data_IF_412317022871
#
_entry.id   IF_412317022871
#
_cell.length_a   1.000
_cell.length_b   1.000
_cell.length_c   1.000
_cell.angle_alpha   90.00
_cell.angle_beta   90.00
_cell.angle_gamma   90.00
#
_symmetry.space_group_name_H-M   'P 1'
#
loop_
_entity.id
_entity.type
_entity.pdbx_description
1 polymer ?
#
# COMPACT_ATOMS: atom_id res chain seq x y z
N UNK A 1 52.21 36.19 -12.53
CA UNK A 1 51.03 36.74 -12.51
C UNK A 1 49.88 35.58 -11.96
N UNK A 2 49.01 35.06 -11.40
CA UNK A 2 48.47 34.10 -11.22
C UNK A 2 46.89 35.41 -11.48
N UNK A 3 45.49 34.47 -12.29
CA UNK A 3 44.80 35.60 -12.53
C UNK A 3 44.06 34.84 -11.78
N UNK A 4 43.78 35.69 -10.51
CA UNK A 4 43.02 35.38 -9.05
C UNK A 4 41.77 35.50 -9.34
N UNK A 5 41.28 36.00 -10.78
CA UNK A 5 39.67 36.01 -11.01
C UNK A 5 39.13 34.75 -11.49
N UNK A 6 39.72 33.81 -11.85
CA UNK A 6 40.06 32.71 -12.70
C UNK A 6 40.05 31.33 -11.59
N UNK A 7 41.51 31.92 -10.40
CA UNK A 7 40.97 30.58 -9.45
C UNK A 7 40.00 30.87 -8.29
N UNK A 8 39.53 32.26 -8.15
CA UNK A 8 38.33 32.50 -7.39
C UNK A 8 37.13 31.59 -8.00
N UNK A 9 36.90 31.61 -8.75
CA UNK A 9 36.05 31.31 -10.01
C UNK A 9 35.55 29.30 -9.70
N UNK A 10 37.37 28.86 -9.36
CA UNK A 10 37.52 27.35 -9.60
C UNK A 10 36.99 27.11 -8.06
N UNK A 11 37.60 27.83 -7.11
CA UNK A 11 37.16 27.30 -5.65
C UNK A 11 35.95 27.69 -5.52
N UNK A 12 34.86 28.15 -6.01
CA UNK A 12 33.59 28.77 -5.74
C UNK A 12 32.24 27.53 -6.13
N UNK A 13 33.04 27.37 -7.55
CA UNK A 13 32.53 25.73 -8.46
C UNK A 13 32.56 24.78 -7.33
N UNK A 14 34.16 24.53 -6.88
CA UNK A 14 34.15 23.24 -6.26
C UNK A 14 33.56 23.01 -4.81
N UNK A 15 33.85 24.14 -3.97
CA UNK A 15 32.74 24.52 -2.78
C UNK A 15 31.07 24.22 -3.04
N UNK A 16 30.53 24.55 -4.31
CA UNK A 16 29.13 24.37 -5.17
C UNK A 16 29.06 23.02 -5.03
N UNK A 17 30.21 22.55 -5.84
CA UNK A 17 29.93 20.41 -5.72
C UNK A 17 30.28 19.67 -4.39
N UNK A 18 31.15 20.58 -3.83
CA UNK A 18 31.16 19.57 -2.48
C UNK A 18 29.80 19.67 -1.65
N UNK A 19 29.27 20.93 -1.26
CA UNK A 19 27.69 20.92 -0.80
C UNK A 19 27.13 20.16 -1.59
N UNK A 20 26.74 20.30 -2.84
CA UNK A 20 25.74 19.20 -3.96
C UNK A 20 26.06 17.70 -3.38
N UNK A 21 27.11 17.25 -3.33
CA UNK A 21 27.30 15.64 -3.16
C UNK A 21 27.47 15.42 -1.49
N UNK A 22 28.02 16.30 -0.31
CA UNK A 22 27.31 16.49 1.11
C UNK A 22 25.65 16.24 1.27
N UNK A 23 25.11 17.11 -0.05
CA UNK A 23 23.17 17.17 0.21
C UNK A 23 23.18 15.31 -0.26
N UNK A 24 23.63 15.47 -1.42
CA UNK A 24 22.84 14.15 -1.81
C UNK A 24 23.26 13.01 -1.04
N UNK A 25 24.22 13.03 -0.68
CA UNK A 25 24.65 11.69 0.34
C UNK A 25 23.79 11.86 1.17
N UNK A 26 23.62 12.89 2.09
CA UNK A 26 22.61 12.59 3.63
C UNK A 26 21.33 12.65 2.94
N UNK A 27 20.46 12.58 1.94
CA UNK A 27 19.52 12.11 1.30
C UNK A 27 19.28 10.65 0.96
N UNK A 28 20.61 9.85 0.68
CA UNK A 28 20.64 8.25 0.07
C UNK A 28 21.12 7.68 1.31
N UNK A 29 21.95 8.49 2.29
CA UNK A 29 21.95 7.61 4.00
C UNK A 29 20.47 7.51 4.61
N UNK A 30 19.28 8.42 4.23
CA UNK A 30 17.87 8.33 4.94
C UNK A 30 18.12 9.01 6.66
N UNK A 31 19.24 9.34 6.69
CA UNK A 31 19.16 10.56 8.02
C UNK A 31 18.19 11.83 7.71
N UNK A 32 18.07 12.17 6.25
CA UNK A 32 17.16 12.94 6.35
C UNK A 32 15.68 12.52 5.62
N UNK A 33 14.56 12.63 6.63
CA UNK A 33 13.48 12.00 5.66
C UNK A 33 12.74 12.81 5.13
N UNK A 34 12.71 13.41 3.81
CA UNK A 34 12.10 13.76 2.82
C UNK A 34 11.20 13.63 3.12
N UNK A 35 9.74 15.06 3.13
CA UNK A 35 8.34 14.53 3.01
C UNK A 35 7.73 14.00 1.57
N UNK A 36 7.49 13.13 0.99
CA UNK A 36 6.63 13.20 -0.19
C UNK A 36 7.68 12.11 -1.25
N UNK A 37 8.47 11.78 -0.76
CA UNK A 37 9.30 11.15 -1.49
C UNK A 37 9.08 9.43 -1.02
N UNK A 38 7.75 9.31 -1.35
CA UNK A 38 7.14 7.79 -1.01
C UNK A 38 8.01 6.31 -0.78
N UNK A 39 8.65 6.46 0.24
CA UNK A 39 8.54 4.88 0.40
C UNK A 39 7.40 4.10 0.09
N UNK A 40 7.71 3.62 -1.07
CA UNK A 40 6.64 2.26 -1.33
C UNK A 40 6.20 0.82 -0.29
N UNK A 41 5.40 1.38 0.57
CA UNK A 41 4.80 0.75 1.21
C UNK A 41 4.16 -0.37 0.55
N UNK A 42 5.19 -1.26 0.72
CA UNK A 42 4.48 -2.69 0.53
C UNK A 42 3.12 -2.88 1.08
N UNK A 43 2.15 -3.17 0.64
CA UNK A 43 1.12 -3.18 1.47
C UNK A 43 0.85 -4.52 1.77
N UNK A 44 1.54 -5.04 2.27
CA UNK A 44 1.32 -6.62 3.09
C UNK A 44 -0.15 -6.77 3.45
N UNK A 45 -1.09 -7.20 2.38
CA UNK A 45 -2.37 -7.29 2.55
C UNK A 45 -2.28 -8.73 2.75
N UNK A 46 -1.98 -9.04 3.77
CA UNK A 46 -2.58 -10.51 4.15
C UNK A 46 -3.47 -10.64 3.93
N UNK A 47 -3.54 -11.52 2.85
CA UNK A 47 -4.92 -12.11 2.14
C UNK A 47 -5.02 -13.09 3.37
N UNK A 48 -5.53 -13.44 4.30
CA UNK A 48 -6.63 -13.88 4.87
C UNK A 48 -7.07 -14.59 4.49
N UNK A 49 -6.46 -16.39 3.97
CA UNK A 49 -7.19 -17.21 3.46
C UNK A 49 -8.09 -18.41 3.92
N UNK A 50 -8.63 -17.86 4.95
CA UNK A 50 -9.70 -18.41 5.56
C UNK A 50 -11.17 -18.24 4.32
N UNK A 51 -10.87 -19.06 3.50
CA UNK A 51 -12.16 -19.32 2.51
C UNK A 51 -13.38 -20.43 3.73
N UNK A 52 -13.93 -19.44 4.60
CA UNK A 52 -15.38 -20.40 5.19
C UNK A 52 -16.14 -20.75 4.36
N UNK A 53 -16.41 -21.60 3.99
CA UNK A 53 -17.35 -21.83 2.99
C UNK A 53 -18.69 -21.05 3.36
N UNK A 54 -19.39 -20.15 2.80
CA UNK A 54 -20.46 -19.75 3.09
C UNK A 54 -21.65 -20.70 2.85
N UNK A 55 -21.79 -21.75 2.46
CA UNK A 55 -22.92 -22.98 2.14
C UNK A 55 -22.56 -23.89 2.70
N UNK A 56 -22.36 -23.60 4.17
CA UNK A 56 -22.34 -24.63 5.13
C UNK A 56 -23.76 -25.12 5.11
N UNK A 57 -24.22 -26.57 4.61
CA UNK A 57 -25.45 -27.55 4.73
C UNK A 57 -26.26 -27.36 5.74
N UNK A 58 -25.67 -26.93 6.89
CA UNK A 58 -26.41 -26.50 8.24
C UNK A 58 -26.59 -25.31 8.20
N UNK A 59 -26.43 -24.09 7.71
CA UNK A 59 -26.54 -23.01 7.56
C UNK A 59 -27.34 -22.44 6.56
N UNK A 60 -27.92 -23.58 5.57
CA UNK A 60 -28.49 -22.69 4.73
C UNK A 60 -29.95 -23.19 3.74
N UNK A 61 -31.11 -22.52 3.78
CA UNK A 61 -32.34 -22.35 3.10
C UNK A 61 -33.16 -23.24 3.73
N UNK A 62 -32.96 -22.94 4.72
CA UNK A 62 -34.79 -23.32 5.84
C UNK A 62 -35.46 -22.68 3.99
N UNK A 63 -36.66 -23.94 3.93
CA UNK A 63 -37.83 -23.44 2.66
C UNK A 63 -38.55 -22.88 4.11
N UNK A 64 -39.17 -21.68 3.91
CA UNK A 64 -40.30 -20.74 4.99
C UNK A 64 -41.08 -21.23 4.47
N UNK A 65 -41.67 -22.03 3.88
CA UNK A 65 -43.29 -22.74 3.25
C UNK A 65 -43.19 -24.12 3.87
N UNK A 66 -42.15 -24.63 4.62
CA UNK A 66 -42.37 -26.20 5.07
C UNK A 66 -43.46 -26.26 5.87
N UNK A 67 -43.79 -25.13 6.64
CA UNK A 67 -44.49 -24.98 7.81
C UNK A 67 -46.37 -24.68 6.86
N UNK A 68 -46.42 -24.41 6.17
CA UNK A 68 -47.36 -24.53 5.20
C UNK A 68 -47.60 -26.00 4.22
N UNK A 69 -48.49 -26.51 5.09
CA UNK A 69 -49.30 -27.72 4.29
C UNK A 69 -50.50 -26.75 3.80
N UNK A 70 -50.38 -26.88 1.96
CA UNK A 70 -50.85 -26.92 0.96
C UNK A 70 -52.67 -26.84 1.55
N UNK A 71 -53.39 -26.18 1.25
CA UNK A 71 -54.96 -26.00 2.27
C UNK A 71 -55.55 -26.83 0.95
N UNK A 72 -55.26 -27.59 -0.26
CA UNK A 72 -56.17 -28.17 -1.35
C UNK A 72 -55.83 -29.70 -1.13
N UNK A 73 -55.25 -30.25 0.08
CA UNK A 73 -55.52 -31.73 0.84
C UNK A 73 -56.92 -31.90 0.65
N UNK A 74 -57.86 -32.33 -0.41
CA UNK A 74 -59.00 -32.41 -0.71
C UNK A 74 -58.96 -34.10 -0.45
N UNK A 75 -59.15 -34.45 0.63
CA UNK A 75 -59.51 -35.94 0.72
C UNK A 75 -61.26 -36.12 0.56
N UNK A 76 -60.99 -36.57 -0.99
CA UNK A 76 -62.86 -37.11 -1.44
C UNK A 76 -62.39 -38.57 -1.55
N UNK A 77 -62.87 -38.87 -0.10
CA UNK A 77 -63.57 -39.89 0.18
C UNK A 77 -64.85 -40.34 -1.25
#
# INVERSE_FOLDING_TARGET
MFNQKGIAHLILIFVILAILIVAGALVLKKFIKIPGLSQTQESNIAIKSEYKNPFNKDSQYVNPFDQYKSPFITFQQ
#
